data_IF_530366592080
#
_entry.id   IF_530366592080
#
_cell.length_a   1.000
_cell.length_b   1.000
_cell.length_c   1.000
_cell.angle_alpha   90.00
_cell.angle_beta   90.00
_cell.angle_gamma   90.00
#
_symmetry.space_group_name_H-M   'P 1'
#
loop_
_entity.id
_entity.type
_entity.pdbx_description
1 polymer ?
#
# COMPACT_ATOMS: atom_id res chain seq x y z
N UNK A 1 13.23 3.04 0.40
CA UNK A 1 14.39 4.12 -0.17
C UNK A 1 13.23 4.90 -0.51
N UNK A 2 11.81 4.77 -1.51
CA UNK A 2 11.38 4.97 -1.93
C UNK A 2 9.73 5.98 -0.99
N UNK A 3 9.41 5.03 0.09
CA UNK A 3 8.76 6.07 1.03
C UNK A 3 9.54 7.32 1.21
N UNK A 4 10.53 7.25 1.91
CA UNK A 4 11.44 8.28 2.18
C UNK A 4 11.46 9.54 1.26
N UNK A 5 10.77 9.35 -0.08
CA UNK A 5 10.61 10.53 -1.08
C UNK A 5 9.49 11.41 -0.71
N UNK A 6 8.56 10.88 -0.44
CA UNK A 6 7.61 11.68 0.11
C UNK A 6 7.27 12.15 1.40
N UNK A 7 8.00 11.77 2.57
CA UNK A 7 8.30 12.81 3.88
C UNK A 7 9.99 13.49 2.90
N UNK A 8 10.27 13.72 2.39
CA UNK A 8 11.63 13.96 1.92
C UNK A 8 11.49 15.43 1.12
N UNK A 9 9.96 15.40 0.51
CA UNK A 9 9.08 16.46 -0.38
C UNK A 9 8.95 17.53 0.56
N UNK A 10 8.11 16.64 1.59
CA UNK A 10 7.32 17.39 2.33
C UNK A 10 8.86 18.17 3.41
N UNK A 11 9.66 17.94 3.59
CA UNK A 11 10.22 18.39 4.20
C UNK A 11 11.27 19.68 3.66
N UNK A 12 11.59 19.47 2.29
CA UNK A 12 12.36 20.43 1.71
C UNK A 12 11.00 21.37 1.44
N UNK A 13 9.61 21.32 1.60
CA UNK A 13 8.90 22.31 1.48
C UNK A 13 8.50 22.48 2.57
N UNK A 14 7.84 23.75 3.03
CA UNK A 14 7.28 24.00 4.10
C UNK A 14 5.94 23.32 4.89
N UNK A 15 6.15 22.54 5.56
CA UNK A 15 5.52 21.09 6.38
C UNK A 15 4.64 22.09 7.10
N UNK A 16 3.77 22.00 6.80
CA UNK A 16 2.21 23.25 7.25
C UNK A 16 1.47 22.47 8.99
N UNK A 17 1.08 21.25 8.62
CA UNK A 17 0.39 20.81 9.69
C UNK A 17 0.97 19.45 10.15
N UNK A 18 0.80 19.15 11.18
CA UNK A 18 0.73 17.10 11.89
C UNK A 18 0.09 16.62 10.94
N UNK A 19 -0.94 16.96 10.12
CA UNK A 19 -1.48 16.10 8.99
C UNK A 19 -0.29 15.41 7.91
N UNK A 20 0.56 16.60 7.44
CA UNK A 20 1.06 16.33 6.34
C UNK A 20 2.34 15.24 6.87
N UNK A 21 2.65 15.46 8.54
CA UNK A 21 3.34 14.93 9.05
C UNK A 21 3.54 13.18 8.98
N UNK A 22 1.85 12.78 9.72
CA UNK A 22 1.40 11.94 10.05
C UNK A 22 0.70 10.89 8.75
N UNK A 23 0.47 12.05 7.83
CA UNK A 23 0.19 11.03 6.25
C UNK A 23 1.65 10.34 6.18
N UNK A 24 2.64 10.94 6.27
CA UNK A 24 4.43 10.53 5.46
C UNK A 24 4.17 9.69 6.15
N UNK A 25 4.33 9.30 7.20
CA UNK A 25 4.47 8.41 8.42
C UNK A 25 3.91 7.54 8.08
N UNK A 26 2.59 7.21 7.81
CA UNK A 26 1.24 6.12 7.83
C UNK A 26 1.82 5.55 6.34
N UNK A 27 2.59 6.21 5.06
CA UNK A 27 2.76 6.15 3.74
C UNK A 27 4.36 4.99 4.30
N UNK A 28 5.09 5.60 5.29
CA UNK A 28 6.31 4.31 4.96
C UNK A 28 6.19 3.47 6.16
N UNK A 29 4.96 3.80 6.77
CA UNK A 29 5.05 2.67 7.63
C UNK A 29 4.17 1.35 7.28
N UNK A 30 3.58 1.74 6.54
CA UNK A 30 2.22 0.75 5.62
C UNK A 30 3.44 -0.36 4.42
N UNK A 31 4.30 0.82 3.49
CA UNK A 31 4.97 0.09 2.74
C UNK A 31 6.51 -0.50 3.15
N UNK A 32 6.89 -0.48 4.64
CA UNK A 32 6.94 -1.39 5.14
C UNK A 32 6.50 -2.48 5.86
N UNK A 33 5.48 -2.58 6.01
CA UNK A 33 4.40 -4.05 6.73
C UNK A 33 3.64 -4.66 5.95
N UNK A 34 3.79 -4.51 4.54
CA UNK A 34 2.79 -5.07 3.31
C UNK A 34 2.61 -6.29 3.61
N UNK A 35 3.84 -7.01 3.75
CA UNK A 35 3.15 -8.96 4.18
C UNK A 35 2.85 -8.72 5.31
N UNK A 36 2.87 -8.22 6.27
CA UNK A 36 2.10 -7.91 7.65
C UNK A 36 0.59 -7.70 7.78
N UNK A 37 -0.22 -7.75 8.69
CA UNK A 37 -1.39 -7.82 9.17
C UNK A 37 -1.85 -6.67 9.14
N UNK A 38 -1.96 -5.44 8.18
CA UNK A 38 -2.38 -3.97 8.54
C UNK A 38 -4.00 -4.21 8.76
N UNK A 39 -4.51 -3.80 9.70
CA UNK A 39 -5.71 -3.27 10.32
C UNK A 39 -5.68 -1.70 10.49
N UNK A 40 -7.07 -1.76 10.47
CA UNK A 40 -7.60 -0.17 10.91
C UNK A 40 -7.20 0.05 12.25
N UNK A 41 -7.24 -0.84 13.42
CA UNK A 41 -7.22 -1.15 14.49
C UNK A 41 -5.95 -1.25 15.19
N UNK A 42 -5.21 -1.69 14.71
CA UNK A 42 -3.72 -1.98 14.54
C UNK A 42 -2.79 -0.29 14.07
N UNK A 43 -3.17 0.28 12.90
CA UNK A 43 -2.82 1.54 12.66
C UNK A 43 -3.32 2.46 13.73
N UNK A 44 -4.75 2.27 14.42
CA UNK A 44 -4.93 3.55 15.07
C UNK A 44 -3.87 3.25 16.38
N UNK A 45 -3.64 2.62 16.61
CA UNK A 45 -3.02 2.22 17.93
C UNK A 45 -1.24 2.45 18.00
N UNK A 46 -0.65 2.47 16.63
CA UNK A 46 0.34 2.55 16.51
C UNK A 46 0.81 3.98 16.20
N UNK A 47 -0.37 4.33 15.61
CA UNK A 47 0.06 6.12 15.49
C UNK A 47 -0.93 6.52 16.51
N UNK A 48 -1.38 5.98 17.80
CA UNK A 48 -2.39 6.85 18.74
C UNK A 48 -3.26 7.76 17.89
N UNK A 49 -4.17 7.10 17.06
CA UNK A 49 -5.38 7.90 16.53
C UNK A 49 -6.03 7.22 16.51
N UNK A 50 -7.54 7.85 16.73
CA UNK A 50 -8.50 7.63 16.44
C UNK A 50 -9.33 6.90 15.19
N UNK A 51 -10.49 6.49 15.40
CA UNK A 51 -10.70 5.64 13.81
C UNK A 51 -11.13 6.88 13.28
N UNK A 52 -11.83 7.94 13.57
CA UNK A 52 -12.23 8.73 12.92
C UNK A 52 -10.94 9.92 12.12
N UNK A 53 -10.18 10.17 13.36
CA UNK A 53 -8.78 10.82 12.87
C UNK A 53 -8.00 10.17 11.50
N UNK A 54 -7.92 8.80 11.37
CA UNK A 54 -7.58 8.16 10.52
C UNK A 54 -8.16 8.19 9.25
N UNK A 55 -9.65 7.67 9.33
CA UNK A 55 -10.15 8.21 8.45
C UNK A 55 -9.98 9.67 7.50
N UNK A 56 -10.19 10.95 8.35
CA UNK A 56 -10.00 12.02 7.95
C UNK A 56 -8.40 11.93 7.15
N UNK A 57 -7.56 11.91 7.85
CA UNK A 57 -5.92 11.96 7.08
C UNK A 57 -6.23 10.95 6.35
N UNK A 58 -6.66 9.67 5.79
CA UNK A 58 -6.37 9.09 4.68
C UNK A 58 -7.36 9.72 3.82
N UNK A 59 -8.39 10.07 3.66
CA UNK A 59 -9.44 10.91 2.61
C UNK A 59 -8.79 12.63 2.88
N UNK A 60 -7.97 13.03 3.17
CA UNK A 60 -6.91 14.05 3.03
C UNK A 60 -5.90 14.12 1.94
N UNK A 61 -5.33 12.78 2.48
CA UNK A 61 -3.76 12.63 2.25
C UNK A 61 -4.19 11.76 0.53
N UNK A 62 -4.80 10.59 0.99
CA UNK A 62 -4.64 9.48 -0.03
C UNK A 62 -5.50 10.05 -1.03
N UNK A 63 -6.76 10.80 -0.88
CA UNK A 63 -8.04 10.88 -1.81
C UNK A 63 -8.46 9.48 -1.80
N UNK A 64 -8.88 8.64 -0.62
CA UNK A 64 -9.37 7.63 -0.59
C UNK A 64 -9.35 7.35 0.97
N UNK A 65 -10.27 5.72 1.37
CA UNK A 65 -10.09 5.47 2.74
C UNK A 65 -9.23 4.65 2.51
N UNK A 66 -8.59 4.06 4.30
CA UNK A 66 -7.19 3.74 4.30
C UNK A 66 -7.19 2.43 3.73
N UNK A 67 -8.27 1.32 4.09
CA UNK A 67 -8.42 0.65 3.82
C UNK A 67 -8.30 0.11 1.96
N UNK A 68 -8.80 0.96 1.19
CA UNK A 68 -8.56 0.34 -0.43
C UNK A 68 -7.26 0.79 -0.58
N UNK A 69 -6.38 2.23 0.41
CA UNK A 69 -5.00 3.13 0.11
C UNK A 69 -3.69 1.47 0.28
N UNK A 70 -4.10 0.94 1.36
CA UNK A 70 -3.60 -0.23 1.36
C UNK A 70 -3.61 -1.38 0.67
N UNK A 71 -4.66 -1.61 -0.04
CA UNK A 71 -5.18 -2.28 -1.20
C UNK A 71 -4.08 -2.54 -1.82
N UNK A 72 -4.33 -0.86 -2.73
CA UNK A 72 -3.40 -0.15 -3.74
C UNK A 72 -2.15 -0.90 -3.63
N UNK A 73 -1.89 0.36 -2.49
CA UNK A 73 -0.28 -0.45 -2.18
C UNK A 73 0.08 -1.75 -2.40
N UNK A 74 -0.45 -2.57 -1.93
CA UNK A 74 0.01 -4.29 -2.25
C UNK A 74 -0.15 -4.32 -3.58
N UNK A 75 -1.06 -4.11 -4.07
CA UNK A 75 -1.13 -4.58 -5.28
C UNK A 75 -0.42 -3.32 -6.64
N UNK A 76 0.42 -2.40 -6.25
CA UNK A 76 0.88 -1.85 -6.90
C UNK A 76 2.72 -2.24 -6.91
N UNK A 77 2.82 -3.03 -5.17
CA UNK A 77 3.77 -3.56 -5.19
C UNK A 77 4.11 -5.13 -5.76
N UNK A 78 3.10 -5.68 -5.93
CA UNK A 78 2.36 -6.98 -6.55
C UNK A 78 3.09 -6.78 -8.16
N UNK A 79 2.76 -6.06 -8.88
CA UNK A 79 3.37 -5.29 -10.38
C UNK A 79 4.54 -5.24 -10.65
N UNK A 80 5.43 -4.58 -9.25
CA UNK A 80 6.50 -4.35 -9.52
C UNK A 80 7.45 -5.77 -9.57
N UNK A 81 6.56 -6.69 -8.90
CA UNK A 81 7.50 -7.53 -7.99
C UNK A 81 7.66 -9.05 -9.74
N UNK A 82 5.99 -8.79 -10.24
CA UNK A 82 5.40 -9.39 -11.30
C UNK A 82 6.92 -8.92 -12.27
N UNK A 83 7.29 -8.35 -12.62
CA UNK A 83 8.06 -7.54 -13.53
C UNK A 83 9.20 -8.11 -13.28
N UNK A 84 9.65 -7.59 -12.19
CA UNK A 84 11.09 -7.78 -11.69
C UNK A 84 11.72 -9.12 -11.30
N UNK A 85 10.96 -10.22 -10.70
CA UNK A 85 11.43 -11.24 -10.45
C UNK A 85 10.54 -12.37 -11.09
N UNK A 86 11.01 -13.31 -11.23
CA UNK A 86 10.67 -14.88 -11.57
C UNK A 86 9.69 -15.52 -10.43
N UNK A 87 9.67 -14.77 -9.42
CA UNK A 87 8.68 -15.16 -8.42
C UNK A 87 7.05 -15.93 -8.71
N UNK A 88 6.65 -17.13 -8.05
CA UNK A 88 5.21 -17.37 -8.56
C UNK A 88 3.95 -16.84 -7.82
N UNK A 89 3.52 -16.54 -8.61
CA UNK A 89 2.22 -15.71 -8.59
C UNK A 89 1.54 -15.88 -6.54
N UNK A 90 2.29 -17.03 -6.57
CA UNK A 90 1.25 -17.58 -4.44
C UNK A 90 2.46 -17.05 -4.04
N UNK A 91 3.59 -17.02 -4.40
CA UNK A 91 4.73 -16.05 -3.55
C UNK A 91 4.49 -14.28 -3.54
N UNK A 92 4.16 -13.62 -4.55
CA UNK A 92 3.92 -12.89 -4.94
C UNK A 92 2.77 -12.17 -3.91
N UNK A 93 1.47 -13.17 -3.93
CA UNK A 93 0.25 -12.55 -3.37
C UNK A 93 0.62 -12.75 -1.48
N UNK A 94 1.76 -13.92 -1.45
CA UNK A 94 1.85 -13.91 0.02
C UNK A 94 3.17 -12.46 0.74
N UNK A 95 3.71 -12.48 -0.34
CA UNK A 95 4.68 -11.18 0.42
C UNK A 95 4.41 -9.95 0.32
N UNK A 96 3.16 -9.88 -0.48
CA UNK A 96 2.50 -8.67 -0.64
C UNK A 96 0.91 -8.67 0.37
N UNK A 97 0.74 -9.83 1.48
CA UNK A 97 -0.05 -9.61 2.06
C UNK A 97 -1.76 -9.91 1.87
N UNK A 98 -1.33 -10.72 0.68
CA UNK A 98 -2.77 -11.47 0.34
C UNK A 98 -2.69 -12.75 0.79
N UNK A 99 -3.12 -13.11 1.80
CA UNK A 99 -3.66 -14.52 2.41
C UNK A 99 -4.07 -15.31 1.64
N UNK A 100 -4.66 -15.27 0.83
CA UNK A 100 -5.65 -15.87 -0.47
C UNK A 100 -4.86 -15.52 -2.09
N UNK A 101 -4.08 -16.36 -2.48
CA UNK A 101 -3.91 -16.48 -3.69
C UNK A 101 -5.14 -16.03 -4.51
N UNK A 102 -6.20 -16.97 -4.93
CA UNK A 102 -7.48 -16.78 -5.35
C UNK A 102 -7.98 -15.29 -5.30
N UNK A 103 -7.77 -15.16 -3.82
CA UNK A 103 -8.50 -13.49 -4.14
C UNK A 103 -7.33 -12.25 -5.03
N UNK A 104 -5.98 -12.75 -4.76
CA UNK A 104 -5.43 -12.11 -4.59
C UNK A 104 -5.22 -11.78 -6.35
N UNK A 105 -5.67 -13.28 -7.23
CA UNK A 105 -5.27 -13.44 -8.92
C UNK A 105 -6.75 -12.19 -8.95
N UNK A 106 -8.08 -12.17 -8.12
CA UNK A 106 -9.27 -11.54 -8.71
C UNK A 106 -9.21 -10.07 -8.63
N UNK A 107 -8.47 -9.91 -7.37
CA UNK A 107 -8.61 -8.23 -7.23
C UNK A 107 -7.86 -7.86 -8.12
N UNK A 108 -6.46 -8.50 -8.40
CA UNK A 108 -5.94 -7.80 -9.42
C UNK A 108 -6.36 -7.64 -10.78
N UNK A 109 -6.91 -8.16 -11.22
CA UNK A 109 -7.75 -8.78 -12.38
C UNK A 109 -8.42 -7.36 -12.18
N UNK A 110 -9.55 -7.14 -11.21
CA UNK A 110 -10.51 -5.94 -11.02
C UNK A 110 -9.61 -4.59 -11.29
N UNK A 111 -8.53 -4.60 -10.25
CA UNK A 111 -7.67 -3.37 -10.46
C UNK A 111 -7.06 -3.27 -12.01
N UNK A 112 -6.22 -4.20 -12.51
CA UNK A 112 -5.62 -3.64 -13.38
C UNK A 112 -6.30 -4.62 -14.78
N UNK A 113 -6.97 -5.19 -14.89
CA UNK A 113 -8.13 -5.61 -16.40
C UNK A 113 -7.68 -6.51 -16.44
N UNK A 114 -6.39 -7.41 -16.04
CA UNK A 114 -5.72 -8.71 -16.74
C UNK A 114 -5.40 -9.05 -15.76
N UNK A 115 -5.67 -10.41 -15.38
CA UNK A 115 -4.66 -11.50 -14.49
C UNK A 115 -2.86 -10.97 -14.35
N UNK A 116 -2.29 -11.66 -13.16
CA UNK A 116 -1.26 -11.36 -12.48
C UNK A 116 -0.09 -12.04 -13.82
N UNK A 117 -0.42 -13.67 -14.00
CA UNK A 117 -0.03 -14.47 -15.27
C UNK A 117 -0.21 -13.76 -16.57
N UNK A 118 -1.27 -13.12 -17.09
CA UNK A 118 -1.40 -12.40 -18.21
C UNK A 118 -0.28 -10.92 -18.25
N UNK A 119 -0.11 -10.05 -17.34
CA UNK A 119 0.21 -8.96 -16.93
C UNK A 119 1.47 -9.20 -17.05
N UNK A 120 2.61 -10.26 -16.25
CA UNK A 120 3.89 -10.37 -16.40
C UNK A 120 4.27 -10.78 -17.75
N UNK A 121 3.57 -11.98 -18.67
CA UNK A 121 3.46 -11.96 -20.03
C UNK A 121 3.34 -10.87 -20.73
N UNK A 122 2.66 -10.15 -20.71
CA UNK A 122 2.54 -9.13 -21.86
C UNK A 122 3.69 -8.12 -21.35
N UNK A 123 4.37 -7.92 -20.24
CA UNK A 123 5.07 -6.78 -20.15
C UNK A 123 6.43 -7.22 -20.09
N UNK A 124 6.40 -8.66 -19.85
CA UNK A 124 7.68 -9.08 -19.83
C UNK A 124 8.21 -9.77 -21.19
#
# INVERSE_FOLDING_TARGET
MMSMCACYLYVNKIITNKTDIISCQLTDYINAHLADRLTVTDLCKTFYLSRSRLYYISDKAFNMGISEYIRKTRLEKAKELLLQTEKKIYQIADETGFDDPNYFIRIFKQYMGVTPYKYRKSKG
#
